data_IF_275741780785
#
_entry.id   IF_275741780785
#
_cell.length_a   1.000
_cell.length_b   1.000
_cell.length_c   1.000
_cell.angle_alpha   90.00
_cell.angle_beta   90.00
_cell.angle_gamma   90.00
#
_symmetry.space_group_name_H-M   'P 1'
#
loop_
_entity.id
_entity.type
_entity.pdbx_description
1 polymer ?
#
# COMPACT_ATOMS: atom_id res chain seq x y z
N UNK A 1 19.30 16.19 -16.39
CA UNK A 1 19.88 16.86 -15.14
C UNK A 1 20.18 15.09 -14.13
N UNK A 2 20.38 15.84 -13.03
CA UNK A 2 19.95 14.68 -11.96
C UNK A 2 18.86 14.44 -11.61
N UNK A 3 18.34 13.01 -11.81
CA UNK A 3 16.46 12.79 -11.74
C UNK A 3 17.27 11.86 -10.62
N UNK A 4 15.35 11.59 -10.34
CA UNK A 4 14.61 10.65 -9.34
C UNK A 4 14.25 9.37 -10.11
N UNK A 5 13.96 8.41 -9.29
CA UNK A 5 13.00 7.61 -9.96
C UNK A 5 11.40 7.77 -10.53
N UNK A 6 11.05 8.86 -9.97
CA UNK A 6 9.59 9.46 -9.95
C UNK A 6 9.95 10.31 -11.31
N UNK A 7 10.77 10.58 -11.95
CA UNK A 7 10.99 11.47 -12.46
C UNK A 7 10.57 10.63 -14.02
N UNK A 8 11.42 9.74 -14.02
CA UNK A 8 11.68 8.74 -14.97
C UNK A 8 10.53 8.71 -16.12
N UNK A 9 10.15 7.94 -17.24
CA UNK A 9 9.33 7.16 -17.99
C UNK A 9 9.34 5.46 -17.33
N UNK A 10 8.41 5.42 -16.69
CA UNK A 10 8.09 3.83 -15.89
C UNK A 10 7.52 3.21 -16.87
N UNK A 11 7.17 3.29 -17.77
CA UNK A 11 7.06 2.29 -18.75
C UNK A 11 7.61 1.95 -19.73
N UNK A 12 9.30 2.66 -19.98
CA UNK A 12 10.04 2.49 -20.06
C UNK A 12 11.00 1.62 -19.33
N UNK A 13 10.96 1.89 -18.05
CA UNK A 13 11.31 1.29 -16.91
C UNK A 13 11.18 -0.05 -16.62
N UNK A 14 9.55 0.25 -16.95
CA UNK A 14 9.31 -1.38 -16.71
C UNK A 14 9.47 -2.37 -17.98
N UNK A 15 9.46 -1.93 -18.96
CA UNK A 15 9.54 -2.67 -20.02
C UNK A 15 10.97 -3.31 -19.84
N UNK A 16 11.77 -2.46 -19.47
CA UNK A 16 13.81 -3.25 -19.69
C UNK A 16 13.51 -4.14 -18.55
N UNK A 17 12.78 -4.39 -17.14
CA UNK A 17 13.10 -4.95 -16.17
C UNK A 17 12.14 -6.15 -16.08
N UNK A 18 10.92 -6.12 -16.98
CA UNK A 18 10.04 -7.59 -17.00
C UNK A 18 10.27 -8.73 -16.85
N UNK A 19 11.26 -8.77 -18.16
CA UNK A 19 11.86 -10.40 -18.06
C UNK A 19 12.51 -10.58 -16.80
N UNK A 20 12.97 -10.12 -15.87
CA UNK A 20 13.88 -10.13 -14.29
C UNK A 20 12.40 -10.09 -12.98
N UNK A 21 11.68 -9.68 -13.31
CA UNK A 21 10.34 -10.08 -12.33
C UNK A 21 9.76 -11.01 -11.99
N UNK A 22 9.60 -11.96 -12.79
CA UNK A 22 8.88 -13.24 -13.29
C UNK A 22 7.37 -12.42 -13.42
N UNK A 23 6.23 -13.24 -12.64
CA UNK A 23 4.82 -12.78 -12.85
C UNK A 23 4.23 -11.70 -12.24
N UNK A 24 4.67 -10.50 -12.77
CA UNK A 24 3.52 -9.17 -12.06
C UNK A 24 2.24 -8.90 -12.38
N UNK A 25 1.47 -9.09 -11.32
CA UNK A 25 -0.08 -8.95 -10.72
C UNK A 25 -0.46 -7.87 -10.10
N UNK A 26 -1.31 -7.24 -10.64
CA UNK A 26 -1.86 -6.20 -9.61
C UNK A 26 -3.77 -6.81 -8.70
N UNK A 27 -3.58 -6.99 -7.84
CA UNK A 27 -4.70 -7.68 -6.94
C UNK A 27 -5.32 -6.78 -6.26
N UNK A 28 -7.17 -7.12 -6.20
CA UNK A 28 -7.70 -6.03 -5.82
C UNK A 28 -8.08 -6.95 -4.21
N UNK A 29 -8.03 -5.82 -3.09
CA UNK A 29 -9.13 -6.59 -1.89
C UNK A 29 -9.70 -5.74 -1.01
N UNK A 30 -10.57 -6.31 -0.24
CA UNK A 30 -11.78 -5.71 0.54
C UNK A 30 -10.80 -5.20 2.00
N UNK A 31 -9.90 -5.57 2.47
CA UNK A 31 -9.34 -5.79 3.98
C UNK A 31 -8.92 -3.84 3.84
N UNK A 32 -9.32 -3.68 5.29
CA UNK A 32 -9.06 -2.67 6.01
C UNK A 32 -7.98 -2.83 6.83
N UNK A 33 -6.84 -2.01 7.47
CA UNK A 33 -6.76 -1.37 8.97
C UNK A 33 -7.08 -2.11 10.05
N UNK A 34 -8.98 -1.96 9.41
CA UNK A 34 -10.05 -2.08 10.94
C UNK A 34 -11.01 -3.20 10.66
N UNK A 35 -10.18 -4.16 9.55
CA UNK A 35 -10.68 -5.20 9.96
C UNK A 35 -10.48 -6.17 11.24
N UNK A 36 -11.60 -7.02 11.86
CA UNK A 36 -11.53 -7.16 12.97
C UNK A 36 -11.06 -6.31 14.46
N UNK A 37 -11.40 -5.12 14.55
CA UNK A 37 -11.22 -3.87 15.39
C UNK A 37 -12.23 -3.40 15.69
N UNK A 38 -12.64 -3.25 16.88
CA UNK A 38 -11.83 -3.30 18.18
C UNK A 38 -11.80 -4.43 18.86
N UNK A 39 -10.92 -5.24 19.09
CA UNK A 39 -10.96 -6.68 19.94
C UNK A 39 -11.71 -6.74 21.38
N UNK A 40 -11.10 -7.13 22.13
CA UNK A 40 -11.55 -7.44 23.56
C UNK A 40 -10.98 -6.04 24.43
N UNK A 41 -10.34 -5.48 23.62
CA UNK A 41 -9.29 -4.11 24.79
C UNK A 41 -10.37 -2.81 23.40
N UNK A 42 -10.34 -1.69 24.49
CA UNK A 42 -10.32 -0.12 23.67
C UNK A 42 -9.34 -0.26 22.90
N UNK A 43 -9.59 0.53 21.52
CA UNK A 43 -8.37 1.17 20.43
C UNK A 43 -8.76 2.55 20.20
N UNK A 44 -7.52 3.23 19.86
CA UNK A 44 -7.68 4.39 19.35
C UNK A 44 -7.78 4.44 17.55
N UNK A 45 -8.90 4.04 17.33
CA UNK A 45 -9.05 3.62 16.08
C UNK A 45 -9.69 5.30 15.57
N UNK A 46 -10.02 5.44 14.31
CA UNK A 46 -10.75 6.63 13.19
C UNK A 46 -11.64 5.40 12.40
N UNK A 47 -12.69 5.10 13.20
CA UNK A 47 -13.98 4.88 12.01
C UNK A 47 -14.59 5.15 10.88
N UNK A 48 -14.44 6.48 10.88
CA UNK A 48 -14.84 7.36 9.77
C UNK A 48 -14.10 7.43 8.33
N UNK A 49 -12.46 6.99 8.35
CA UNK A 49 -11.77 6.71 7.52
C UNK A 49 -10.65 5.40 7.98
N UNK A 50 -11.12 4.07 7.07
CA UNK A 50 -10.39 2.86 7.52
C UNK A 50 -8.67 3.55 7.64
N UNK A 51 -8.46 4.19 6.43
CA UNK A 51 -7.02 4.11 6.03
C UNK A 51 -6.37 5.26 6.54
N UNK A 52 -6.88 5.80 7.84
CA UNK A 52 -6.05 7.30 8.51
C UNK A 52 -4.87 6.35 9.27
N UNK A 53 -3.63 6.87 9.53
CA UNK A 53 -2.46 6.62 9.53
C UNK A 53 -2.56 6.10 11.15
N UNK A 54 -3.62 6.45 12.24
CA UNK A 54 -4.45 6.68 13.47
C UNK A 54 -4.73 4.83 13.31
N UNK A 55 -4.98 4.29 12.47
CA UNK A 55 -5.01 2.79 12.03
C UNK A 55 -4.45 1.91 11.92
N UNK A 56 -3.00 2.00 10.90
CA UNK A 56 -2.22 1.52 10.70
C UNK A 56 -0.80 1.00 11.64
N UNK A 57 -0.75 2.15 12.66
CA UNK A 57 0.59 2.49 13.47
C UNK A 57 -0.28 1.64 14.62
N UNK A 58 0.45 0.48 14.83
CA UNK A 58 0.37 -0.64 16.09
C UNK A 58 0.95 0.41 17.17
N UNK A 59 0.46 0.65 18.49
CA UNK A 59 0.45 1.47 19.48
C UNK A 59 0.43 0.34 20.94
#
# INVERSE_FOLDING_TARGET
GIVEADEMDYRRCLEVQMPYLGPVKGYYTDWTPLEGRPGLFEEDIDKKDPWQFRNILVR
#
